data_IF_381913418907
#
_entry.id   IF_381913418907
#
_cell.length_a   1.000
_cell.length_b   1.000
_cell.length_c   1.000
_cell.angle_alpha   90.00
_cell.angle_beta   90.00
_cell.angle_gamma   90.00
#
_symmetry.space_group_name_H-M   'P 1'
#
loop_
_entity.id
_entity.type
_entity.pdbx_description
1 polymer ?
#
# COMPACT_ATOMS: atom_id res chain seq x y z
N UNK A 1 -10.93 -24.83 -8.91
CA UNK A 1 -10.90 -24.17 -8.60
C UNK A 1 -10.74 -23.40 -8.28
N UNK A 2 -10.83 -22.61 -8.49
CA UNK A 2 -10.62 -22.09 -8.40
C UNK A 2 -9.60 -21.53 -7.74
N UNK A 3 -9.55 -21.36 -6.89
CA UNK A 3 -8.14 -21.43 -6.07
C UNK A 3 -7.45 -20.35 -6.17
N UNK A 4 -7.84 -19.48 -6.90
CA UNK A 4 -7.17 -18.70 -6.80
C UNK A 4 -7.68 -17.45 -6.12
N UNK A 5 -6.53 -16.72 -5.46
CA UNK A 5 -7.35 -16.01 -4.37
C UNK A 5 -7.32 -14.38 -4.59
N UNK A 6 -7.61 -13.70 -4.14
CA UNK A 6 -7.61 -11.89 -4.83
C UNK A 6 -6.45 -11.59 -4.26
N UNK A 7 -5.25 -11.00 -4.39
CA UNK A 7 -4.49 -9.91 -3.71
C UNK A 7 -5.24 -9.53 -2.99
N UNK A 8 -4.36 -9.02 -1.77
CA UNK A 8 -4.74 -8.37 -0.65
C UNK A 8 -4.05 -6.84 -0.23
N UNK A 9 -5.10 -6.14 -0.66
CA UNK A 9 -4.07 -4.68 -0.53
C UNK A 9 -4.65 -4.02 0.64
N UNK A 10 -3.51 -3.32 1.70
CA UNK A 10 -3.86 -2.53 2.80
C UNK A 10 -3.42 -1.30 2.21
N UNK A 11 -4.93 -0.52 2.22
CA UNK A 11 -4.75 0.90 2.27
C UNK A 11 -4.38 1.64 3.72
N UNK A 12 -3.38 2.51 3.51
CA UNK A 12 -3.12 3.51 5.21
C UNK A 12 -3.57 4.82 5.13
N UNK A 13 -4.62 5.48 5.58
CA UNK A 13 -4.75 6.90 5.60
C UNK A 13 -5.52 6.81 7.08
N UNK A 14 -5.39 8.33 7.71
CA UNK A 14 -6.36 9.04 8.39
C UNK A 14 -7.24 9.72 7.84
N UNK A 15 -7.26 9.96 6.53
CA UNK A 15 -8.42 10.68 6.02
C UNK A 15 -9.56 9.51 5.31
N UNK A 16 -11.32 9.31 5.64
CA UNK A 16 -11.58 8.83 5.00
C UNK A 16 -12.29 9.05 4.19
N UNK A 17 -11.95 10.01 3.72
CA UNK A 17 -12.11 10.14 2.19
C UNK A 17 -10.78 9.55 0.80
N UNK A 18 -9.50 9.75 1.60
CA UNK A 18 -8.65 9.34 0.93
C UNK A 18 -8.64 7.78 0.91
N UNK A 19 -9.04 7.17 1.76
CA UNK A 19 -9.32 5.77 2.18
C UNK A 19 -10.26 5.13 1.08
N UNK A 20 -11.37 6.25 0.90
CA UNK A 20 -12.15 5.45 -0.03
C UNK A 20 -11.70 5.74 -1.49
N UNK A 21 -11.17 6.71 -1.75
CA UNK A 21 -10.31 7.05 -3.01
C UNK A 21 -9.61 6.00 -3.52
N UNK A 22 -8.87 5.74 -2.23
CA UNK A 22 -7.95 4.70 -2.95
C UNK A 22 -8.66 2.94 -2.87
N UNK A 23 -9.62 2.94 -2.21
CA UNK A 23 -10.28 1.84 -2.07
C UNK A 23 -10.79 1.50 -3.90
N UNK A 24 -11.33 2.78 -4.00
CA UNK A 24 -11.65 3.22 -5.60
C UNK A 24 -11.02 3.14 -6.78
N UNK A 25 -9.59 2.88 -6.69
CA UNK A 25 -8.83 2.76 -7.81
C UNK A 25 -8.25 1.41 -7.80
N UNK A 26 -9.06 0.20 -7.22
CA UNK A 26 -8.57 -0.97 -7.31
C UNK A 26 -10.33 -1.96 -7.75
N UNK A 27 -9.94 -2.28 -8.81
CA UNK A 27 -11.79 -3.62 -8.92
C UNK A 27 -11.56 -4.06 -8.02
N UNK A 28 -13.13 -4.25 -7.38
CA UNK A 28 -13.58 -5.12 -6.56
C UNK A 28 -13.55 -6.79 -6.57
N UNK A 29 -13.41 -6.85 -8.81
CA UNK A 29 -13.29 -8.24 -8.42
C UNK A 29 -12.21 -8.78 -8.43
N UNK A 30 -10.90 -8.13 -8.96
CA UNK A 30 -9.31 -8.38 -8.58
C UNK A 30 -8.75 -8.21 -7.73
N UNK A 31 -9.30 -7.38 -6.86
CA UNK A 31 -8.64 -7.06 -5.29
C UNK A 31 -9.33 -7.06 -4.41
N UNK A 32 -8.92 -7.65 -3.16
CA UNK A 32 -9.67 -7.46 -1.49
C UNK A 32 -8.95 -5.96 -0.88
N UNK A 33 -9.53 -5.02 -0.79
CA UNK A 33 -9.16 -3.72 -0.16
C UNK A 33 -9.42 -4.23 1.19
N UNK A 34 -8.77 -3.41 2.16
CA UNK A 34 -8.79 -3.74 3.72
C UNK A 34 -8.07 -2.08 4.12
N UNK A 35 -8.64 -1.18 4.85
CA UNK A 35 -8.64 -0.42 5.18
C UNK A 35 -7.66 0.02 6.47
N UNK A 36 -6.80 0.60 7.26
CA UNK A 36 -6.15 1.15 8.62
C UNK A 36 -6.58 2.39 8.13
N UNK A 37 -6.28 3.30 9.36
CA UNK A 37 -6.39 4.49 9.97
C UNK A 37 -4.69 4.86 10.35
N UNK A 38 -3.74 4.35 11.03
CA UNK A 38 -2.97 4.26 11.65
C UNK A 38 -1.76 3.28 11.49
N UNK A 39 -0.56 3.65 11.43
CA UNK A 39 0.74 2.38 11.43
C UNK A 39 0.20 1.31 12.27
N UNK A 40 -0.13 1.25 13.42
CA UNK A 40 -0.07 0.77 14.55
C UNK A 40 -1.34 -0.42 13.89
N UNK A 41 -2.30 0.07 13.55
CA UNK A 41 -3.27 -0.74 13.06
C UNK A 41 -2.91 -1.62 11.36
N UNK A 42 -1.66 -1.04 10.49
CA UNK A 42 -1.50 -1.77 9.51
C UNK A 42 -0.94 -2.78 9.86
N UNK A 43 0.52 -2.35 11.12
CA UNK A 43 0.96 -3.49 11.41
C UNK A 43 -0.16 -4.43 12.02
N UNK A 44 -0.84 -4.72 12.82
CA UNK A 44 -2.01 -5.68 13.08
C UNK A 44 -2.28 -6.24 11.91
N UNK A 45 -3.00 -5.45 11.22
CA UNK A 45 -3.36 -6.02 9.82
C UNK A 45 -3.25 -7.16 9.26
N UNK A 46 -1.35 -6.54 8.98
CA UNK A 46 -0.53 -7.46 8.25
C UNK A 46 0.17 -8.57 9.01
N UNK A 47 0.17 -8.60 10.54
CA UNK A 47 0.51 -9.92 11.55
C UNK A 47 -0.85 -10.78 11.45
N UNK A 48 -2.27 -10.41 11.17
CA UNK A 48 -3.47 -10.96 11.27
C UNK A 48 -3.85 -11.36 9.54
N UNK A 49 -3.43 -10.92 8.39
CA UNK A 49 -3.27 -11.58 7.46
C UNK A 49 -2.52 -11.64 6.32
N UNK A 50 -2.50 -12.39 5.36
CA UNK A 50 -1.92 -12.63 3.99
C UNK A 50 -1.75 -11.04 3.47
N UNK A 51 -1.03 -10.26 3.23
CA UNK A 51 -1.13 -8.92 2.32
C UNK A 51 -0.27 -8.63 1.59
N UNK A 52 -0.71 -8.39 0.07
CA UNK A 52 0.02 -8.38 -1.06
C UNK A 52 1.10 -7.25 -1.39
N UNK A 53 0.25 -6.06 -0.32
CA UNK A 53 1.01 -4.76 -1.22
C UNK A 53 0.21 -3.53 0.01
N UNK A 54 0.87 -2.48 0.19
CA UNK A 54 0.24 -2.00 1.00
C UNK A 54 0.32 -0.09 0.20
N UNK A 55 -0.13 0.61 0.18
CA UNK A 55 -0.56 1.63 -0.13
C UNK A 55 -0.60 2.90 1.30
N UNK A 56 0.37 3.55 1.20
CA UNK A 56 0.41 4.77 2.36
C UNK A 56 0.29 5.78 1.78
N UNK A 57 -0.64 6.86 2.33
CA UNK A 57 -1.00 7.71 2.33
C UNK A 57 -0.07 8.73 2.57
N UNK A 58 0.38 9.94 1.27
CA UNK A 58 1.18 11.13 1.21
C UNK A 58 1.44 11.23 3.13
N UNK A 59 1.22 11.90 3.66
CA UNK A 59 1.11 11.84 4.96
C UNK A 59 2.08 10.66 5.43
N UNK A 60 2.20 10.01 5.31
CA UNK A 60 3.25 9.06 5.89
C UNK A 60 4.26 9.07 4.89
N UNK A 61 5.15 10.09 4.11
CA UNK A 61 5.88 10.49 3.59
C UNK A 61 7.05 11.22 4.23
N UNK A 62 6.35 11.45 6.01
CA UNK A 62 7.33 11.84 6.53
C UNK A 62 8.22 11.11 7.19
N UNK A 63 8.72 11.42 8.82
CA UNK A 63 9.66 10.45 9.13
C UNK A 63 8.81 9.46 9.78
N UNK A 64 7.93 9.44 10.56
CA UNK A 64 6.43 8.21 10.42
C UNK A 64 6.10 7.36 9.53
N UNK A 65 6.05 8.07 8.33
CA UNK A 65 5.58 7.12 7.23
C UNK A 65 6.84 6.00 6.89
N UNK A 66 7.91 6.56 6.92
CA UNK A 66 9.29 5.94 6.75
C UNK A 66 9.48 4.77 7.75
N UNK A 67 9.19 4.93 9.34
CA UNK A 67 9.16 3.91 9.85
C UNK A 67 7.95 3.07 10.31
N UNK A 68 6.86 3.07 9.37
CA UNK A 68 5.88 2.26 9.05
C UNK A 68 5.97 1.28 8.12
N UNK A 69 6.59 1.86 7.06
CA UNK A 69 6.86 1.64 5.72
C UNK A 69 7.82 0.25 6.44
N UNK A 70 9.53 0.64 6.90
CA UNK A 70 9.96 -0.26 7.58
C UNK A 70 9.57 -1.07 8.83
N UNK A 71 9.24 -0.72 9.87
CA UNK A 71 8.14 -1.90 10.13
C UNK A 71 7.73 -2.70 9.48
N UNK A 72 6.82 -2.49 8.57
CA UNK A 72 5.70 -3.38 8.11
C UNK A 72 6.55 -4.39 7.37
N UNK A 73 7.89 -3.98 6.18
CA UNK A 73 8.58 -4.63 5.83
C UNK A 73 9.60 -5.80 6.97
N UNK A 74 9.32 -5.33 7.91
CA UNK A 74 10.14 -6.44 9.20
C UNK A 74 8.92 -7.66 9.27
N UNK A 75 7.59 -7.13 9.48
CA UNK A 75 6.62 -8.04 9.37
C UNK A 75 6.58 -9.19 8.30
N UNK A 76 6.76 -8.68 7.26
CA UNK A 76 7.08 -9.50 6.03
C UNK A 76 7.73 -8.55 5.51
N UNK A 77 8.85 -9.31 5.17
CA UNK A 77 9.78 -8.80 4.10
C UNK A 77 9.39 -8.78 2.64
N UNK A 78 8.45 -9.85 1.96
CA UNK A 78 8.36 -10.13 0.72
C UNK A 78 6.95 -8.86 0.39
N UNK A 79 6.31 -8.39 1.73
CA UNK A 79 5.34 -7.22 1.29
C UNK A 79 6.02 -5.80 0.45
N UNK A 80 5.03 -5.20 -0.19
CA UNK A 80 5.40 -4.28 -1.64
C UNK A 80 4.53 -3.49 -0.91
N UNK A 81 5.63 -2.09 -0.88
CA UNK A 81 5.14 -0.63 -0.11
C UNK A 81 4.81 0.41 -1.40
N UNK A 82 3.71 0.70 -1.09
CA UNK A 82 3.91 1.95 -2.20
C UNK A 82 3.60 2.91 -1.72
N UNK A 83 3.95 4.53 -1.81
CA UNK A 83 3.51 5.63 -1.01
C UNK A 83 3.01 6.32 -2.30
N UNK A 84 1.66 6.71 -2.04
CA UNK A 84 1.19 8.17 -3.05
C UNK A 84 1.72 9.09 -2.35
N UNK A 85 2.19 9.49 -3.26
CA UNK A 85 3.16 11.12 -2.99
C UNK A 85 2.74 12.03 -4.54
N UNK A 86 2.21 13.35 -4.03
CA UNK A 86 2.07 13.99 -5.35
C UNK A 86 3.27 14.94 -6.20
N UNK A 87 4.34 14.82 -4.85
CA UNK A 87 5.76 15.38 -5.26
C UNK A 87 6.42 14.99 -5.11
N UNK A 88 7.23 14.34 -6.47
CA UNK A 88 8.09 13.90 -6.43
C UNK A 88 10.00 14.43 -6.39
N UNK A 89 9.49 15.68 -5.49
CA UNK A 89 10.45 16.05 -4.49
C UNK A 89 11.52 15.51 -4.11
N UNK A 90 10.98 14.99 -3.21
CA UNK A 90 12.09 14.48 -1.85
C UNK A 90 12.58 12.79 -2.39
N UNK A 91 13.50 12.19 -1.26
CA UNK A 91 14.15 11.13 -1.87
C UNK A 91 12.64 10.34 -1.14
N UNK A 92 12.35 9.22 -1.98
CA UNK A 92 11.73 7.85 -1.63
C UNK A 92 12.13 7.34 -0.26
N UNK A 93 11.45 7.49 0.79
CA UNK A 93 11.61 6.45 2.37
C UNK A 93 12.14 4.86 2.00
N UNK A 94 12.58 5.01 2.85
CA UNK A 94 13.30 3.58 2.67
C UNK A 94 12.36 2.67 3.57
N UNK A 95 12.51 1.43 2.61
CA UNK A 95 11.23 0.80 2.64
C UNK A 95 9.90 0.76 1.60
N UNK A 96 10.19 1.91 0.68
CA UNK A 96 8.87 1.96 -0.01
C UNK A 96 9.86 1.62 -1.44
N UNK A 97 8.83 0.51 -2.13
CA UNK A 97 9.04 0.04 -3.72
C UNK A 97 8.66 1.26 -4.90
N UNK A 98 7.41 1.89 -4.41
CA UNK A 98 6.95 2.64 -5.45
C UNK A 98 6.37 3.84 -5.12
N UNK A 99 6.49 4.67 -5.40
CA UNK A 99 5.74 6.04 -5.30
C UNK A 99 4.77 6.13 -6.54
N UNK A 100 3.64 6.73 -5.87
CA UNK A 100 2.59 6.62 -7.25
C UNK A 100 2.22 8.38 -6.90
N UNK A 101 2.05 8.86 -7.77
CA UNK A 101 1.74 10.78 -7.87
C UNK A 101 0.42 11.05 -7.88
N UNK A 102 -0.53 10.19 -7.93
CA UNK A 102 -1.90 10.08 -8.21
C UNK A 102 -2.86 8.91 -7.81
N UNK A 103 -4.04 8.96 -7.58
CA UNK A 103 -4.48 7.88 -7.44
C UNK A 103 -4.94 6.92 -8.50
N UNK A 104 -4.76 7.94 -9.93
CA UNK A 104 -4.88 7.00 -11.14
C UNK A 104 -3.30 6.33 -11.33
N UNK A 105 -2.73 6.85 -10.71
CA UNK A 105 -1.04 5.67 -10.82
C UNK A 105 -1.10 4.62 -10.18
N UNK A 106 -2.19 4.14 -9.23
CA UNK A 106 -1.76 3.12 -7.93
C UNK A 106 -2.03 1.75 -8.56
N UNK A 107 -3.17 1.92 -8.98
CA UNK A 107 -2.74 0.31 -9.94
C UNK A 107 -1.75 0.09 -11.04
N UNK A 108 -2.00 0.85 -11.97
CA UNK A 108 -0.96 0.28 -13.05
C UNK A 108 0.41 -0.40 -11.87
N UNK A 109 1.04 0.76 -11.11
CA UNK A 109 2.29 0.29 -10.44
C UNK A 109 2.36 -0.78 -9.58
N UNK A 110 1.05 -0.94 -9.19
CA UNK A 110 0.53 -1.71 -8.27
C UNK A 110 1.25 -3.30 -8.99
N UNK A 111 0.23 -3.13 -9.99
CA UNK A 111 0.56 -4.03 -11.34
C UNK A 111 1.79 -4.81 -11.44
N UNK A 112 2.91 -3.47 -11.74
CA UNK A 112 4.02 -4.08 -11.94
C UNK A 112 4.88 -4.12 -10.96
N UNK A 113 4.04 -3.67 -9.33
CA UNK A 113 4.99 -4.66 -8.29
C UNK A 113 4.67 -6.05 -8.14
N UNK A 114 3.46 -6.30 -8.26
CA UNK A 114 3.22 -7.84 -8.05
C UNK A 114 3.54 -9.06 -9.17
N UNK A 115 3.96 -8.26 -10.61
CA UNK A 115 4.12 -8.86 -11.52
C UNK A 115 5.30 -8.29 -12.12
N UNK A 116 6.57 -9.15 -11.58
CA UNK A 116 7.79 -8.54 -12.20
C UNK A 116 8.32 -8.96 -12.96
N UNK A 117 8.11 -10.06 -13.38
CA UNK A 117 8.40 -10.80 -14.23
C UNK A 117 8.64 -9.98 -15.94
N UNK A 118 7.54 -9.26 -15.51
CA UNK A 118 7.37 -9.07 -17.38
C UNK A 118 8.15 -8.46 -17.42
#
# INVERSE_FOLDING_TARGET
MSGREKPRILCVSRSAYQLRAMRDAFPGREYEVIAASTPEQAVAVCVSNHISAVVLDSEFSTESGWSAARTLKMVNPHLRVMLLLKSADGAVPSGVDAVAPSHSHILPKLKDMLDPQK
#
